data_IF_692527079363
#
_entry.id   IF_692527079363
#
_cell.length_a   1.000
_cell.length_b   1.000
_cell.length_c   1.000
_cell.angle_alpha   90.00
_cell.angle_beta   90.00
_cell.angle_gamma   90.00
#
_symmetry.space_group_name_H-M   'P 1'
#
loop_
_entity.id
_entity.type
_entity.pdbx_description
1 polymer ?
#
# COMPACT_ATOMS: atom_id res chain seq x y z
N UNK A 1 11.19 -29.42 10.29
CA UNK A 1 12.38 -29.30 9.25
C UNK A 1 12.45 -27.46 9.03
N UNK A 2 13.77 -26.83 8.95
CA UNK A 2 14.11 -25.55 9.12
C UNK A 2 13.44 -25.17 7.56
N UNK A 3 12.91 -23.67 7.19
CA UNK A 3 12.88 -22.82 6.08
C UNK A 3 12.73 -21.63 6.28
N UNK A 4 12.00 -20.89 5.43
CA UNK A 4 12.49 -19.45 5.54
C UNK A 4 12.05 -18.89 6.52
N UNK A 5 10.63 -19.56 7.24
CA UNK A 5 10.09 -18.62 8.37
C UNK A 5 9.94 -19.03 9.51
N UNK A 6 11.23 -19.84 9.60
CA UNK A 6 11.55 -20.76 11.05
C UNK A 6 11.83 -19.51 11.60
N UNK A 7 12.64 -18.53 11.62
CA UNK A 7 12.52 -17.20 12.08
C UNK A 7 11.30 -16.41 12.82
N UNK A 8 10.52 -16.27 11.83
CA UNK A 8 9.11 -15.72 12.55
C UNK A 8 8.02 -16.58 13.28
N UNK A 9 8.26 -18.13 13.23
CA UNK A 9 7.79 -18.77 13.82
C UNK A 9 8.16 -18.63 15.27
N UNK A 10 9.52 -18.74 15.36
CA UNK A 10 9.97 -18.58 17.29
C UNK A 10 9.76 -18.04 17.36
N UNK A 11 8.98 -16.54 17.24
CA UNK A 11 8.44 -15.39 17.66
C UNK A 11 6.86 -15.58 17.35
N UNK A 12 5.94 -15.40 16.64
CA UNK A 12 4.50 -15.99 17.21
C UNK A 12 4.30 -17.34 17.12
N UNK A 13 4.61 -18.44 17.26
CA UNK A 13 3.90 -19.83 17.16
C UNK A 13 3.86 -20.09 15.74
N UNK A 14 3.58 -21.76 16.04
CA UNK A 14 2.98 -22.50 14.62
C UNK A 14 1.49 -22.08 14.53
N UNK A 15 0.58 -21.65 15.39
CA UNK A 15 -0.53 -21.37 14.62
C UNK A 15 -0.88 -20.12 14.14
N UNK A 16 0.15 -19.10 14.60
CA UNK A 16 -0.31 -17.72 14.01
C UNK A 16 0.54 -17.73 12.80
N UNK A 17 1.34 -18.80 12.52
CA UNK A 17 1.64 -19.05 11.08
C UNK A 17 0.94 -19.81 10.14
N UNK A 18 0.13 -20.83 10.70
CA UNK A 18 -0.97 -21.46 10.07
C UNK A 18 -2.00 -20.37 9.80
N UNK A 19 -2.32 -19.55 10.95
CA UNK A 19 -3.27 -18.44 10.34
C UNK A 19 -2.57 -17.82 8.78
N UNK A 20 -1.73 -17.04 8.76
CA UNK A 20 -0.92 -16.01 8.36
C UNK A 20 -0.28 -17.34 6.93
N UNK A 21 -0.43 -18.33 6.34
CA UNK A 21 -0.59 -19.69 5.33
C UNK A 21 -1.64 -19.43 5.37
N UNK A 22 -2.83 -19.45 5.82
CA UNK A 22 -4.25 -19.40 5.42
C UNK A 22 -4.54 -17.94 5.02
N UNK A 23 -4.22 -16.84 5.11
CA UNK A 23 -5.09 -15.63 4.86
C UNK A 23 -4.51 -15.17 3.41
N UNK A 24 -5.40 -14.34 2.82
CA UNK A 24 -5.48 -14.32 1.51
C UNK A 24 -5.90 -12.35 1.78
N UNK A 25 -4.66 -11.55 1.57
CA UNK A 25 -4.69 -10.16 1.98
C UNK A 25 -4.51 -9.31 0.37
N UNK A 26 -5.61 -8.65 0.06
CA UNK A 26 -5.81 -7.69 -1.27
C UNK A 26 -4.61 -6.13 -0.68
N UNK A 27 -3.69 -6.14 -1.47
CA UNK A 27 -2.67 -4.61 -1.61
C UNK A 27 -3.11 -3.52 -2.87
N UNK A 28 -3.99 -2.73 -2.49
CA UNK A 28 -4.32 -2.05 -3.43
C UNK A 28 -3.28 -0.54 -3.59
N UNK A 29 -2.55 -0.52 -4.50
CA UNK A 29 -1.50 0.27 -4.67
C UNK A 29 0.05 -0.40 -4.80
N UNK A 30 0.78 -0.56 -5.54
CA UNK A 30 2.03 -1.11 -5.54
C UNK A 30 2.91 0.20 -5.72
N UNK A 31 3.01 0.86 -4.68
CA UNK A 31 3.75 2.24 -5.19
C UNK A 31 5.17 1.95 -3.84
N UNK A 32 5.33 3.33 -3.70
CA UNK A 32 6.44 3.16 -2.35
C UNK A 32 6.03 2.65 -1.16
N UNK A 33 4.77 2.68 -0.87
CA UNK A 33 4.21 2.10 0.10
C UNK A 33 3.98 0.62 0.08
N UNK A 34 2.98 0.56 -0.76
CA UNK A 34 2.35 -1.37 -0.95
C UNK A 34 3.67 -1.57 -1.20
N UNK A 35 4.54 -1.49 -2.37
CA UNK A 35 5.26 -2.76 -2.61
C UNK A 35 6.09 -2.97 -1.20
N UNK A 36 6.05 -2.31 0.02
CA UNK A 36 7.24 -3.02 0.73
C UNK A 36 6.47 -3.07 1.54
N UNK A 37 4.85 -3.37 1.75
CA UNK A 37 3.59 -4.29 2.15
C UNK A 37 3.40 -5.17 1.77
N UNK A 38 3.81 -5.44 0.31
CA UNK A 38 3.74 -6.84 -0.09
C UNK A 38 5.10 -7.56 -0.15
N UNK A 39 6.20 -7.13 0.07
CA UNK A 39 7.94 -7.34 0.97
C UNK A 39 7.94 -7.91 1.94
N UNK A 40 7.07 -7.13 2.84
CA UNK A 40 6.91 -7.75 4.39
C UNK A 40 5.88 -9.00 4.66
N UNK A 41 4.67 -8.79 4.07
CA UNK A 41 3.86 -9.87 4.08
C UNK A 41 4.12 -11.32 3.87
N UNK A 42 4.88 -11.18 2.40
CA UNK A 42 5.51 -12.56 1.99
C UNK A 42 6.54 -13.08 2.88
N UNK A 43 7.22 -12.26 3.54
CA UNK A 43 8.37 -12.91 4.32
C UNK A 43 7.76 -13.46 5.57
N UNK A 44 6.35 -12.96 6.31
CA UNK A 44 5.89 -13.29 7.33
C UNK A 44 5.52 -14.59 6.95
N UNK A 45 5.18 -14.92 5.39
CA UNK A 45 4.20 -16.42 5.20
C UNK A 45 2.76 -16.28 5.36
N UNK A 46 2.75 -15.09 4.48
CA UNK A 46 0.98 -14.79 4.50
C UNK A 46 0.66 -15.58 2.86
N UNK A 47 -0.27 -16.92 2.99
CA UNK A 47 -0.67 -17.47 1.94
C UNK A 47 -0.69 -17.14 0.23
N UNK A 48 -2.02 -15.82 0.70
CA UNK A 48 -2.43 -15.31 -0.50
C UNK A 48 -2.11 -14.01 -0.88
N UNK A 49 -1.76 -13.19 -1.94
CA UNK A 49 -1.90 -11.87 -2.05
C UNK A 49 -2.20 -11.56 -3.46
N UNK A 50 -3.30 -10.22 -3.19
CA UNK A 50 -4.23 -9.90 -4.27
C UNK A 50 -3.22 -8.50 -4.94
N UNK A 51 -2.67 -8.24 -6.22
CA UNK A 51 -1.58 -7.04 -6.17
C UNK A 51 -2.68 -5.92 -7.42
N UNK A 52 -3.24 -5.06 -6.82
CA UNK A 52 -3.78 -4.25 -7.53
C UNK A 52 -3.25 -2.46 -7.83
N UNK A 53 -2.67 -2.44 -9.16
CA UNK A 53 -2.13 -1.20 -9.85
C UNK A 53 -2.33 -1.23 -11.35
N UNK A 54 -2.73 -0.21 -12.28
CA UNK A 54 -2.71 -0.03 -12.89
C UNK A 54 -1.12 0.79 -13.35
N UNK A 55 -0.58 1.16 -13.38
CA UNK A 55 0.85 1.29 -13.64
C UNK A 55 2.02 0.90 -13.94
N UNK A 56 3.17 1.30 -14.77
CA UNK A 56 3.65 0.80 -15.23
C UNK A 56 5.10 1.72 -14.43
N UNK A 57 5.62 0.59 -14.39
CA UNK A 57 7.35 1.56 -13.43
C UNK A 57 7.89 2.67 -14.00
N UNK A 58 8.14 3.66 -13.31
CA UNK A 58 8.54 4.63 -14.49
C UNK A 58 10.49 4.77 -13.63
N UNK A 59 10.55 5.43 -14.34
CA UNK A 59 12.25 5.89 -14.00
C UNK A 59 12.09 6.52 -12.49
N UNK A 60 11.31 7.99 -12.41
CA UNK A 60 11.21 8.14 -11.43
C UNK A 60 10.74 7.79 -9.97
N UNK A 61 10.52 6.29 -10.20
CA UNK A 61 10.26 5.29 -9.14
C UNK A 61 11.17 4.89 -8.16
N UNK A 62 12.38 4.99 -9.06
CA UNK A 62 13.69 4.18 -8.39
C UNK A 62 14.17 4.64 -7.39
N UNK A 63 13.72 6.10 -6.89
CA UNK A 63 14.18 6.93 -5.82
C UNK A 63 13.24 6.03 -4.32
N UNK A 64 12.20 5.00 -4.90
CA UNK A 64 11.82 4.73 -3.16
C UNK A 64 10.78 3.58 -3.77
N UNK A 65 10.75 3.40 -4.72
CA UNK A 65 9.68 1.81 -5.01
C UNK A 65 10.37 1.06 -5.10
N UNK A 66 10.52 -0.32 -4.29
CA UNK A 66 11.33 -1.53 -4.21
C UNK A 66 11.25 -2.62 -5.17
N UNK A 67 10.17 -2.50 -5.95
CA UNK A 67 10.17 -3.08 -7.47
C UNK A 67 10.66 -2.19 -8.75
N UNK A 68 11.20 -0.90 -7.87
CA UNK A 68 11.51 -0.03 -9.77
C UNK A 68 13.15 -0.27 -9.82
N UNK A 69 13.69 -0.84 -10.63
CA UNK A 69 14.89 -1.20 -10.95
C UNK A 69 14.95 -0.72 -12.07
N UNK A 70 16.63 -0.56 -13.07
CA UNK A 70 16.58 -0.08 -14.63
C UNK A 70 16.06 -1.62 -15.21
N UNK A 71 15.85 -2.36 -15.01
CA UNK A 71 15.53 -3.68 -15.85
C UNK A 71 14.01 -3.44 -15.53
N UNK A 72 13.18 -3.51 -14.75
CA UNK A 72 12.02 -3.21 -14.63
C UNK A 72 11.20 -2.39 -15.27
N UNK A 73 11.29 -1.56 -15.47
CA UNK A 73 11.37 0.22 -16.03
C UNK A 73 10.38 -0.21 -17.33
N UNK A 74 9.43 0.09 -17.63
CA UNK A 74 8.48 -0.08 -18.31
C UNK A 74 7.54 -1.33 -18.27
N UNK A 75 7.68 -2.09 -17.64
CA UNK A 75 7.19 -3.52 -17.10
C UNK A 75 5.92 -2.97 -15.79
N UNK A 76 4.54 -3.58 -16.05
CA UNK A 76 3.45 -3.49 -15.04
C UNK A 76 4.39 -4.06 -13.68
N UNK A 77 3.49 -2.91 -12.38
CA UNK A 77 4.10 -3.08 -11.20
C UNK A 77 3.62 -4.63 -10.95
N UNK A 78 2.68 -4.82 -10.97
CA UNK A 78 1.80 -5.83 -10.16
C UNK A 78 3.15 -7.34 -11.11
N UNK A 79 3.43 -6.86 -12.39
CA UNK A 79 4.12 -8.18 -12.52
C UNK A 79 5.83 -8.26 -12.09
N UNK A 80 6.12 -7.31 -12.03
CA UNK A 80 7.12 -6.92 -11.15
C UNK A 80 7.28 -7.75 -9.75
N UNK A 81 6.18 -7.23 -9.15
CA UNK A 81 5.62 -8.12 -8.00
C UNK A 81 5.70 -9.27 -7.38
N UNK A 82 4.75 -9.69 -8.48
CA UNK A 82 4.43 -11.15 -8.65
C UNK A 82 5.67 -11.84 -8.50
N UNK A 83 6.55 -11.51 -9.90
CA UNK A 83 8.31 -12.01 -10.05
C UNK A 83 8.74 -12.32 -8.65
N UNK A 84 8.59 -10.85 -7.75
CA UNK A 84 9.06 -11.19 -6.56
C UNK A 84 9.27 -11.39 -5.73
N UNK A 85 7.72 -11.62 -5.10
CA UNK A 85 7.02 -12.19 -4.44
C UNK A 85 7.54 -14.39 -4.72
N UNK A 86 7.33 -14.83 -5.62
CA UNK A 86 8.02 -15.90 -6.17
C UNK A 86 9.39 -16.11 -6.13
N UNK A 87 9.95 -15.11 -5.68
CA UNK A 87 11.50 -15.52 -5.73
C UNK A 87 11.82 -15.36 -4.30
N UNK A 88 10.92 -14.67 -3.21
CA UNK A 88 10.83 -14.71 -1.97
C UNK A 88 10.49 -15.92 -1.76
N UNK A 89 8.93 -16.24 -1.86
CA UNK A 89 8.04 -17.72 -1.63
C UNK A 89 7.33 -17.84 -2.67
N UNK A 90 7.84 -19.06 -3.28
CA UNK A 90 7.33 -19.50 -4.46
C UNK A 90 5.62 -20.38 -4.37
N UNK A 91 5.57 -20.69 -2.88
CA UNK A 91 4.21 -21.06 -2.85
C UNK A 91 3.03 -20.52 -2.53
N UNK A 92 3.18 -18.77 -2.53
CA UNK A 92 2.25 -17.73 -2.95
C UNK A 92 1.54 -17.66 -3.72
N UNK A 93 0.33 -17.80 -3.60
CA UNK A 93 -0.86 -17.68 -4.64
C UNK A 93 -0.76 -16.26 -4.80
N UNK A 94 -0.84 -15.93 -5.74
CA UNK A 94 -0.50 -14.35 -6.49
C UNK A 94 -1.60 -14.12 -7.30
N UNK A 95 -2.44 -12.93 -7.14
CA UNK A 95 -3.53 -12.69 -8.02
C UNK A 95 -3.61 -11.26 -8.71
N UNK A 96 -3.36 -10.63 -9.82
CA UNK A 96 -2.43 -9.56 -10.16
C UNK A 96 -4.25 -8.84 -10.74
N UNK A 97 -4.28 -7.43 -10.43
CA UNK A 97 -5.11 -6.79 -11.06
C UNK A 97 -4.48 -5.68 -11.31
N UNK A 98 -4.38 -5.74 -13.19
CA UNK A 98 -3.93 -4.50 -13.86
C UNK A 98 -4.61 -3.07 -14.46
N UNK A 99 -5.47 -2.69 -13.17
CA UNK A 99 -6.34 -1.57 -13.13
C UNK A 99 -6.42 -0.61 -11.86
N UNK A 100 -7.01 0.36 -12.45
CA UNK A 100 -7.29 1.56 -11.76
C UNK A 100 -8.03 1.38 -10.54
N UNK A 101 -8.65 1.33 -9.48
CA UNK A 101 -9.41 1.07 -8.57
C UNK A 101 -10.14 1.86 -8.62
N UNK A 102 -11.52 2.14 -8.87
CA UNK A 102 -12.60 3.47 -8.80
C UNK A 102 -13.67 2.45 -8.12
N UNK A 103 -15.25 3.43 -7.25
CA UNK A 103 -16.25 3.15 -6.95
C UNK A 103 -16.92 2.19 -8.20
N UNK A 104 -16.43 2.71 -9.43
CA UNK A 104 -17.56 1.46 -10.67
C UNK A 104 -16.96 0.34 -10.96
N UNK A 105 -15.44 -0.39 -10.58
CA UNK A 105 -15.18 -1.68 -10.90
C UNK A 105 -15.09 -2.37 -9.53
N UNK A 106 -15.81 -1.60 -8.06
CA UNK A 106 -15.86 -2.15 -6.98
C UNK A 106 -16.21 -3.57 -6.47
N UNK A 107 -17.45 -3.30 -7.65
CA UNK A 107 -18.04 -5.18 -7.71
C UNK A 107 -17.52 -5.92 -8.51
N UNK A 108 -16.45 -5.97 -9.26
CA UNK A 108 -15.40 -6.69 -10.04
C UNK A 108 -14.57 -7.45 -9.35
N UNK A 109 -14.40 -6.74 -7.82
CA UNK A 109 -13.07 -7.36 -6.59
C UNK A 109 -14.16 -8.61 -5.53
N UNK A 110 -13.61 -9.86 -5.46
CA UNK A 110 -13.91 -10.60 -4.49
C UNK A 110 -13.80 -10.61 -2.99
N UNK A 111 -14.56 -9.50 -2.11
CA UNK A 111 -14.01 -8.30 -1.23
C UNK A 111 -14.02 -9.53 -0.40
N UNK A 112 -15.15 -10.54 -0.03
CA UNK A 112 -15.17 -11.56 0.62
C UNK A 112 -14.68 -12.83 0.94
N UNK A 113 -13.64 -13.06 -0.18
CA UNK A 113 -12.44 -13.83 0.03
C UNK A 113 -11.32 -13.22 0.52
N UNK A 114 -11.37 -11.85 0.66
CA UNK A 114 -9.99 -11.03 1.58
C UNK A 114 -10.34 -11.17 3.19
N UNK A 115 -9.06 -11.61 3.76
CA UNK A 115 -9.06 -11.85 5.33
C UNK A 115 -8.38 -10.24 5.78
N UNK A 116 -7.95 -9.96 5.01
CA UNK A 116 -7.58 -8.39 4.99
C UNK A 116 -7.24 -7.50 3.69
N UNK A 117 -7.71 -6.01 3.78
CA UNK A 117 -7.27 -5.10 3.01
C UNK A 117 -6.45 -4.15 2.93
N UNK A 118 -5.30 -3.41 2.45
CA UNK A 118 -4.54 -2.74 2.81
C UNK A 118 -4.50 -2.04 1.56
N UNK A 119 -4.96 -0.51 2.24
CA UNK A 119 -5.11 1.07 1.32
C UNK A 119 -3.46 1.54 1.25
N UNK A 120 -2.84 1.10 0.31
CA UNK A 120 -1.99 2.41 0.05
C UNK A 120 -2.48 2.93 -1.37
N UNK A 121 -3.71 3.43 -2.39
CA UNK A 121 -3.60 4.36 -2.52
C UNK A 121 -3.20 5.29 -2.69
N UNK A 122 -3.03 6.82 -3.67
CA UNK A 122 -2.91 8.10 -3.39
C UNK A 122 -4.53 9.16 -3.88
N UNK A 123 -5.57 8.06 -4.07
CA UNK A 123 -6.41 8.99 -5.04
C UNK A 123 -7.81 8.84 -3.66
N UNK A 124 -8.19 10.06 -3.27
CA UNK A 124 -8.72 10.06 -2.16
C UNK A 124 -10.54 9.39 -2.39
N UNK A 125 -11.15 9.51 -3.87
CA UNK A 125 -12.30 8.84 -4.27
C UNK A 125 -11.85 7.22 -3.99
N UNK A 126 -10.80 6.93 -4.50
CA UNK A 126 -10.40 4.81 -4.33
C UNK A 126 -10.65 4.70 -3.26
N UNK A 127 -9.08 5.74 -2.29
CA UNK A 127 -9.57 5.46 -0.03
C UNK A 127 -10.88 5.04 0.01
N UNK A 128 -11.79 6.16 -0.30
CA UNK A 128 -13.26 6.75 0.79
C UNK A 128 -13.61 5.47 -0.23
N UNK A 129 -14.38 4.80 -1.58
CA UNK A 129 -14.68 3.75 -2.12
C UNK A 129 -13.98 1.95 -1.05
N UNK A 130 -12.59 1.93 -1.15
CA UNK A 130 -12.49 0.85 -0.11
C UNK A 130 -12.61 1.06 0.59
N UNK A 131 -12.57 2.30 1.68
CA UNK A 131 -13.13 2.02 3.31
C UNK A 131 -14.78 1.81 2.69
N UNK A 132 -15.53 2.42 1.96
CA UNK A 132 -16.63 2.09 2.41
C UNK A 132 -17.38 0.69 1.55
N UNK A 133 -16.75 0.00 0.91
CA UNK A 133 -16.81 -1.44 0.59
C UNK A 133 -16.33 -2.43 1.33
N UNK A 134 -14.96 -2.14 1.77
CA UNK A 134 -14.02 -3.52 3.45
C UNK A 134 -15.57 -3.29 4.13
N UNK A 135 -16.23 -1.89 4.89
CA UNK A 135 -17.62 -2.27 5.88
C UNK A 135 -18.28 -2.70 5.38
N UNK A 136 -18.56 -2.69 4.16
CA UNK A 136 -19.67 -3.06 3.86
C UNK A 136 -20.24 -4.93 3.69
N UNK A 137 -18.87 -5.37 3.45
CA UNK A 137 -18.35 -6.51 3.25
C UNK A 137 -17.66 -6.64 4.38
N UNK A 138 -17.74 -6.07 6.29
CA UNK A 138 -16.93 -6.91 7.00
C UNK A 138 -15.36 -7.06 6.94
N UNK A 139 -14.91 -6.48 6.06
CA UNK A 139 -13.04 -7.30 6.12
C UNK A 139 -12.58 -6.08 6.38
N UNK A 140 -11.50 -6.29 7.29
CA UNK A 140 -10.53 -5.56 8.17
C UNK A 140 -9.93 -4.94 6.77
N UNK A 141 -9.57 -3.71 7.34
CA UNK A 141 -8.81 -2.66 6.34
C UNK A 141 -8.15 -1.81 6.92
N UNK A 142 -6.63 -1.42 6.71
CA UNK A 142 -6.02 -0.53 7.05
C UNK A 142 -5.31 0.16 5.99
N UNK A 143 -5.51 1.51 6.28
CA UNK A 143 -5.53 2.70 5.19
C UNK A 143 -3.69 3.49 5.42
N UNK A 144 -3.20 3.96 4.44
CA UNK A 144 -1.71 4.36 4.24
C UNK A 144 -2.24 6.23 4.29
N UNK A 145 -2.10 6.59 5.29
CA UNK A 145 -2.17 8.26 4.83
C UNK A 145 -1.11 8.60 4.30
N UNK A 146 -1.13 10.46 4.19
CA UNK A 146 0.18 10.89 3.30
C UNK A 146 1.88 10.85 3.24
N UNK A 147 2.47 9.78 2.76
CA UNK A 147 3.74 9.62 2.91
C UNK A 147 4.84 10.48 1.92
N UNK A 148 4.27 11.69 1.16
CA UNK A 148 4.64 12.55 0.39
C UNK A 148 5.00 13.55 1.20
N UNK A 149 6.06 14.63 0.41
CA UNK A 149 6.74 16.01 1.31
C UNK A 149 7.04 15.90 2.65
N UNK A 150 7.89 14.51 3.09
CA UNK A 150 8.33 14.07 4.31
C UNK A 150 9.79 13.72 4.39
N UNK A 151 10.11 13.69 5.33
CA UNK A 151 12.08 13.79 5.40
C UNK A 151 12.16 12.92 7.32
N UNK A 152 10.98 12.69 8.07
CA UNK A 152 11.03 12.03 9.19
C UNK A 152 10.26 10.66 8.89
N UNK A 153 11.16 9.74 8.72
CA UNK A 153 10.41 8.42 8.97
C UNK A 153 9.52 7.77 10.05
N UNK A 154 10.41 8.43 11.15
CA UNK A 154 10.26 7.53 12.67
C UNK A 154 8.88 8.28 13.33
N UNK A 155 8.24 9.21 12.68
CA UNK A 155 7.32 10.13 13.03
C UNK A 155 6.04 9.42 12.37
N UNK A 156 6.10 8.26 11.64
CA UNK A 156 4.81 7.27 11.21
C UNK A 156 3.79 7.13 12.63
N UNK A 157 2.73 6.79 12.75
CA UNK A 157 2.12 6.14 13.61
C UNK A 157 1.20 5.27 13.07
N UNK A 158 0.63 4.25 14.23
CA UNK A 158 -0.88 3.65 14.00
C UNK A 158 -1.99 4.49 14.64
N UNK A 159 -3.16 4.84 14.36
CA UNK A 159 -4.42 5.39 14.98
C UNK A 159 -5.16 5.25 14.26
N UNK A 160 -6.73 5.53 14.93
CA UNK A 160 -7.60 5.09 14.18
C UNK A 160 -7.54 6.75 14.00
N UNK A 161 -8.19 7.00 12.46
CA UNK A 161 -8.75 8.01 11.68
C UNK A 161 -9.00 9.15 12.54
N UNK A 162 -9.77 9.18 13.40
CA UNK A 162 -10.32 10.26 14.37
C UNK A 162 -9.28 11.03 15.32
N UNK A 163 -7.77 9.95 15.70
CA UNK A 163 -6.98 10.18 16.65
C UNK A 163 -5.97 11.11 15.60
N UNK A 164 -6.01 10.92 14.71
CA UNK A 164 -5.18 11.70 13.67
C UNK A 164 -4.60 13.02 14.03
N UNK A 165 -3.44 13.98 13.42
CA UNK A 165 -3.09 14.90 13.50
C UNK A 165 -2.18 15.12 12.61
N UNK A 166 -1.96 16.44 11.90
CA UNK A 166 -1.02 16.95 11.10
C UNK A 166 -1.10 16.87 9.50
N UNK A 167 -1.60 15.40 9.38
CA UNK A 167 -1.54 14.78 7.92
C UNK A 167 -2.46 15.05 7.32
N UNK A 168 -2.43 16.32 6.17
CA UNK A 168 -3.51 16.90 5.31
C UNK A 168 -4.85 15.90 4.63
N UNK A 169 -4.08 14.66 3.98
CA UNK A 169 -4.53 13.50 3.59
C UNK A 169 -5.76 13.23 4.38
N UNK A 170 -5.28 13.13 5.90
CA UNK A 170 -5.78 12.39 7.12
C UNK A 170 -7.64 13.47 7.42
N UNK A 171 -7.22 15.05 7.27
CA UNK A 171 -7.47 15.99 7.79
C UNK A 171 -9.06 15.83 6.33
N UNK A 172 -8.44 15.04 5.33
CA UNK A 172 -9.83 15.04 3.87
C UNK A 172 -10.76 13.88 4.41
N UNK A 173 -9.87 12.94 4.45
CA UNK A 173 -11.04 11.51 4.88
C UNK A 173 -11.09 11.37 6.02
N UNK A 174 -11.18 12.39 6.94
CA UNK A 174 -11.68 12.31 8.45
C UNK A 174 -12.54 13.15 7.89
N UNK A 175 -12.91 14.10 7.09
CA UNK A 175 -13.94 14.77 7.06
C UNK A 175 -14.84 14.00 6.26
N UNK A 176 -15.03 13.64 5.18
CA UNK A 176 -15.40 12.65 3.83
C UNK A 176 -16.26 11.13 4.28
N UNK A 177 -15.44 10.52 5.52
CA UNK A 177 -16.11 9.39 6.03
C UNK A 177 -16.57 9.63 7.38
N UNK A 178 -16.43 11.04 7.80
CA UNK A 178 -17.98 11.01 8.96
C UNK A 178 -18.65 11.32 8.23
N UNK A 179 -18.78 12.17 7.00
CA UNK A 179 -20.22 12.31 6.56
C UNK A 179 -21.24 10.92 6.16
N UNK A 180 -20.19 9.71 5.89
CA UNK A 180 -20.46 8.56 5.77
C UNK A 180 -20.96 7.61 6.55
N UNK A 181 -20.93 8.34 7.99
CA UNK A 181 -21.27 7.16 8.95
C UNK A 181 -20.51 6.15 9.43
N UNK A 182 -18.60 6.33 9.05
CA UNK A 182 -17.64 5.39 8.68
C UNK A 182 -17.36 6.43 10.35
N UNK A 183 -17.60 4.87 11.68
CA UNK A 183 -17.30 5.05 12.89
C UNK A 183 -15.48 5.22 13.17
N UNK A 184 -14.64 4.12 12.69
CA UNK A 184 -13.27 3.79 12.83
C UNK A 184 -13.04 3.50 11.65
N UNK A 185 -11.48 3.85 11.45
CA UNK A 185 -10.38 3.25 10.18
C UNK A 185 -9.02 3.28 11.20
N UNK A 186 -8.65 2.13 10.77
CA UNK A 186 -7.34 1.49 11.15
C UNK A 186 -6.11 2.89 10.01
N UNK A 187 -5.40 3.46 10.21
CA UNK A 187 -4.87 4.32 9.43
C UNK A 187 -2.97 4.40 10.22
N UNK A 188 -1.55 4.37 9.07
CA UNK A 188 -0.63 4.70 9.41
C UNK A 188 -0.53 5.78 8.97
N UNK A 189 0.00 7.17 10.09
CA UNK A 189 -0.18 8.46 9.46
C UNK A 189 1.22 9.08 10.11
N UNK A 190 2.05 10.08 9.36
CA UNK A 190 2.70 10.69 9.75
C UNK A 190 2.72 12.48 10.46
N UNK A 191 2.73 12.32 12.29
CA UNK A 191 2.89 13.66 12.96
C UNK A 191 4.01 14.94 11.80
N UNK A 192 4.59 14.23 11.18
CA UNK A 192 5.67 15.78 10.74
C UNK A 192 4.59 16.39 9.54
N UNK A 193 4.92 17.89 10.08
CA UNK A 193 4.43 18.68 8.65
C UNK A 193 4.82 18.04 7.68
N UNK A 194 4.00 18.06 6.69
CA UNK A 194 4.63 18.44 5.26
C UNK A 194 5.76 19.70 4.88
N UNK A 195 6.75 19.11 3.91
CA UNK A 195 8.09 20.36 3.83
C UNK A 195 7.12 20.51 2.41
N UNK A 196 7.50 21.99 2.19
CA UNK A 196 6.85 22.37 0.90
C UNK A 196 8.21 21.50 -0.47
N UNK A 197 7.70 21.08 -0.92
CA UNK A 197 8.69 21.33 -2.41
C UNK A 197 9.20 22.37 -2.63
N UNK A 198 10.85 22.19 -2.76
CA UNK A 198 11.72 22.83 -3.96
C UNK A 198 10.68 23.03 -5.66
N UNK A 199 10.26 24.23 -5.97
CA UNK A 199 9.66 24.33 -7.14
C UNK A 199 10.66 24.51 -8.34
N UNK A 200 11.20 23.23 -9.29
CA UNK A 200 12.18 23.28 -9.75
C UNK A 200 11.31 22.81 -11.23
N UNK A 201 11.69 23.40 -12.06
CA UNK A 201 10.51 22.86 -13.37
C UNK A 201 11.61 22.08 -14.33
N UNK A 202 12.74 22.29 -14.23
CA UNK A 202 13.49 21.34 -14.78
C UNK A 202 14.03 20.00 -14.21
N UNK A 203 13.23 19.54 -13.51
CA UNK A 203 13.50 18.37 -13.02
C UNK A 203 12.27 18.03 -12.56
N UNK A 204 10.71 18.82 -12.69
CA UNK A 204 9.42 18.45 -12.57
C UNK A 204 8.70 17.05 -13.41
N UNK A 205 8.21 16.60 -13.21
CA UNK A 205 7.42 15.68 -14.49
C UNK A 205 6.08 16.13 -14.93
N UNK A 206 6.06 17.35 -14.20
CA UNK A 206 5.23 18.39 -14.89
C UNK A 206 5.40 18.10 -16.76
N UNK A 207 6.32 18.69 -16.70
CA UNK A 207 7.48 19.59 -17.94
C UNK A 207 8.21 18.50 -18.87
N UNK A 208 8.74 17.48 -18.19
CA UNK A 208 9.96 16.52 -18.60
C UNK A 208 9.57 15.25 -18.20
N UNK A 209 7.64 14.48 -19.10
CA UNK A 209 7.10 13.52 -18.26
C UNK A 209 7.69 12.31 -19.28
N UNK A 210 8.63 11.66 -18.27
CA UNK A 210 9.24 10.57 -19.06
C UNK A 210 8.36 9.12 -18.55
N UNK A 211 7.26 8.92 -18.66
CA UNK A 211 5.95 7.78 -18.25
C UNK A 211 6.57 7.05 -19.25
N UNK A 212 6.09 5.73 -19.24
CA UNK A 212 6.59 4.35 -20.37
C UNK A 212 5.22 4.69 -20.93
N UNK A 213 5.60 4.81 -22.45
CA UNK A 213 4.40 4.56 -23.16
C UNK A 213 3.10 3.88 -23.16
N UNK A 214 1.43 4.09 -22.99
CA UNK A 214 0.61 3.45 -22.76
C UNK A 214 0.87 3.71 -21.55
N UNK A 215 0.77 4.46 -20.36
CA UNK A 215 0.57 4.88 -19.28
C UNK A 215 -0.90 5.75 -19.11
N UNK A 216 -1.83 5.02 -18.59
CA UNK A 216 -2.94 5.69 -18.61
C UNK A 216 -3.70 6.97 -17.52
N UNK A 217 -2.71 7.19 -16.64
CA UNK A 217 -2.24 8.23 -15.68
C UNK A 217 -1.25 9.02 -15.94
N UNK A 218 -1.31 10.43 -16.54
CA UNK A 218 0.06 10.65 -16.75
C UNK A 218 0.36 12.04 -15.97
N UNK A 219 1.69 11.58 -15.33
CA UNK A 219 2.26 12.66 -14.16
C UNK A 219 1.64 14.39 -14.50
N UNK A 220 1.87 14.82 -15.71
CA UNK A 220 1.49 16.12 -16.32
C UNK A 220 -0.03 16.46 -15.44
N UNK A 221 -0.84 15.02 -15.23
CA UNK A 221 -2.04 15.83 -14.79
C UNK A 221 -2.75 15.55 -13.76
N UNK A 222 -1.75 15.67 -12.50
CA UNK A 222 -1.77 15.45 -11.22
C UNK A 222 -1.27 16.95 -10.75
N UNK A 223 -1.93 17.59 -10.21
CA UNK A 223 -2.17 18.96 -9.62
C UNK A 223 -0.92 19.23 -8.72
N UNK A 224 -0.38 18.32 -8.09
CA UNK A 224 1.02 18.36 -7.48
C UNK A 224 1.35 17.09 -7.45
N UNK A 225 2.64 17.09 -7.63
CA UNK A 225 4.01 16.16 -7.20
C UNK A 225 4.53 16.35 -6.30
N UNK A 226 4.39 15.22 -5.01
CA UNK A 226 4.66 15.56 -3.98
C UNK A 226 6.58 14.67 -4.10
N UNK A 227 7.30 15.31 -3.54
CA UNK A 227 8.70 14.84 -3.15
C UNK A 227 8.27 13.39 -2.45
N UNK A 228 9.40 12.78 -2.27
CA UNK A 228 9.65 11.28 -1.86
C UNK A 228 11.07 11.03 -1.30
N UNK A 229 11.56 10.05 -0.48
CA UNK A 229 12.94 9.67 0.13
C UNK A 229 12.29 8.33 -0.03
N UNK A 230 13.49 7.47 -0.24
CA UNK A 230 13.70 6.21 -0.01
C UNK A 230 12.81 5.51 1.44
N UNK A 231 13.49 6.02 2.30
CA UNK A 231 13.19 5.51 3.55
C UNK A 231 11.56 5.90 4.56
N UNK A 232 11.26 6.85 3.38
CA UNK A 232 9.92 7.50 4.47
C UNK A 232 8.42 6.84 3.68
N UNK A 233 8.32 6.56 2.55
CA UNK A 233 6.92 5.16 2.09
C UNK A 233 7.45 3.90 2.65
N UNK A 234 8.86 3.77 2.67
CA UNK A 234 9.14 2.19 3.39
C UNK A 234 8.72 1.70 4.50
N UNK A 235 8.77 2.60 5.54
CA UNK A 235 9.05 2.88 6.86
C UNK A 235 7.18 2.45 7.01
N UNK A 236 6.71 3.56 6.27
CA UNK A 236 5.47 3.42 6.67
C UNK A 236 4.41 2.38 5.81
N UNK A 237 5.07 1.48 4.78
CA UNK A 237 4.68 0.21 4.10
C UNK A 237 5.12 -0.94 5.33
N UNK A 238 6.39 -0.72 5.92
CA UNK A 238 6.37 -1.89 6.46
C UNK A 238 5.93 -1.77 7.99
N UNK A 239 5.41 -0.14 8.42
CA UNK A 239 4.61 -0.51 9.66
C UNK A 239 3.12 -1.13 9.49
N UNK A 240 2.50 -0.58 8.60
CA UNK A 240 1.29 -1.14 7.78
C UNK A 240 1.46 -2.94 7.68
N UNK A 241 2.58 -3.22 7.30
CA UNK A 241 2.51 -5.37 7.07
C UNK A 241 2.41 -5.67 8.53
N UNK A 242 3.68 -4.72 9.41
CA UNK A 242 3.67 -5.44 10.76
C UNK A 242 2.28 -5.37 11.70
N UNK A 243 1.29 -4.19 11.46
CA UNK A 243 0.00 -4.27 12.12
C UNK A 243 -0.75 -5.74 11.12
N UNK A 244 -1.39 -5.71 10.04
CA UNK A 244 -1.95 -6.59 9.43
C UNK A 244 -1.17 -8.03 10.06
N UNK A 245 0.04 -8.40 9.55
CA UNK A 245 0.38 -9.74 10.19
C UNK A 245 0.38 -9.87 11.96
N UNK A 246 0.27 -8.66 12.55
CA UNK A 246 -0.23 -9.32 13.97
C UNK A 246 -1.78 -9.40 14.35
N UNK A 247 -2.89 -8.63 13.75
CA UNK A 247 -4.20 -8.84 13.47
C UNK A 247 -3.96 -10.00 13.07
N UNK A 248 -3.56 -10.66 11.38
CA UNK A 248 -4.03 -12.08 11.35
C UNK A 248 -3.71 -12.64 12.54
N UNK A 249 -2.29 -13.01 12.89
CA UNK A 249 -1.53 -13.63 13.69
C UNK A 249 -1.80 -14.26 15.20
N UNK A 250 -2.57 -13.18 15.40
CA UNK A 250 -3.48 -12.98 16.78
C UNK A 250 -5.20 -13.13 17.04
N UNK A 251 -5.62 -12.99 15.52
CA UNK A 251 -6.78 -13.08 15.89
C UNK A 251 -7.24 -11.56 16.31
N UNK A 252 -6.99 -10.45 16.06
CA UNK A 252 -7.32 -9.27 16.55
C UNK A 252 -8.19 -8.28 15.72
N UNK A 253 -8.94 -9.15 14.93
CA UNK A 253 -10.01 -8.28 13.62
C UNK A 253 -11.08 -9.25 13.80
#
# INVERSE_FOLDING_TARGET
MLNQFSRTQLLLGKEAMDRLKGARVAVFGIGGVGGYVCEALVRSGVGAIDLIDDDKVCLTNLNRQIIATRKTIGKYKTDVMEERIHDINPDVIVVTHRCFFLPENADEFPFEEYDYIVDAVDTVTAKIALVMKAQEKNVPIISSMGAGNKLDASAFKVADIYKTSMCPLAKVMRRELKKRGVKKLKVVYSEEKPTRPIEDMSISCRSNCICPPGAEHKCTERRDIPGSLAFVPSVAGLIIAGEVVQDIAFDRV
#
